data_IF_516948932006
#
_entry.id   IF_516948932006
#
_cell.length_a   1.000
_cell.length_b   1.000
_cell.length_c   1.000
_cell.angle_alpha   90.00
_cell.angle_beta   90.00
_cell.angle_gamma   90.00
#
_symmetry.space_group_name_H-M   'P 1'
#
loop_
_entity.id
_entity.type
_entity.pdbx_description
1 polymer ?
#
# COMPACT_ATOMS: atom_id res chain seq x y z
N UNK A 1 -4.36 -3.20 15.27
CA UNK A 1 -3.80 -1.87 16.09
C UNK A 1 -3.13 -1.70 14.63
N UNK A 2 -3.75 0.11 14.24
CA UNK A 2 -2.98 0.82 13.04
C UNK A 2 -2.35 1.69 13.70
N UNK A 3 -1.18 2.20 13.16
CA UNK A 3 -0.50 3.41 13.79
C UNK A 3 -0.18 4.65 12.61
N UNK A 4 -0.79 5.35 12.82
CA UNK A 4 -0.99 6.76 11.59
C UNK A 4 -0.07 7.02 12.09
N UNK A 5 1.69 7.68 11.34
CA UNK A 5 2.18 8.44 11.54
C UNK A 5 2.36 9.86 10.60
N UNK A 6 1.63 10.90 11.25
CA UNK A 6 1.38 11.59 10.05
C UNK A 6 2.97 12.42 10.31
N UNK A 7 3.46 12.40 9.15
CA UNK A 7 4.95 12.45 8.84
C UNK A 7 4.91 14.76 8.86
N UNK A 8 3.90 15.39 9.04
CA UNK A 8 4.16 16.65 8.83
C UNK A 8 5.29 16.71 9.87
N UNK A 9 5.70 16.41 10.88
CA UNK A 9 6.90 16.35 11.81
C UNK A 9 7.65 15.65 11.65
N UNK A 10 8.00 14.42 10.40
CA UNK A 10 8.88 13.30 10.45
C UNK A 10 10.49 14.20 10.41
N UNK A 11 10.93 14.28 11.40
CA UNK A 11 12.48 14.39 11.10
C UNK A 11 13.24 13.59 10.05
N UNK A 12 14.08 13.72 8.73
CA UNK A 12 14.46 13.00 8.33
C UNK A 12 15.38 12.10 9.35
N UNK A 13 15.62 10.65 8.74
CA UNK A 13 16.02 9.89 9.20
C UNK A 13 18.00 10.42 8.91
N UNK A 14 18.29 10.04 9.76
CA UNK A 14 20.31 11.15 9.70
C UNK A 14 20.90 10.71 8.74
N UNK A 15 20.99 11.66 7.57
CA UNK A 15 21.96 11.08 6.22
C UNK A 15 22.95 9.94 7.32
N UNK A 16 23.34 8.95 6.65
CA UNK A 16 24.38 8.31 7.31
C UNK A 16 24.05 6.93 8.20
N UNK A 17 22.92 6.66 8.59
CA UNK A 17 22.35 6.00 9.87
C UNK A 17 21.82 4.60 8.73
N UNK A 18 21.70 4.26 7.40
CA UNK A 18 21.15 3.23 7.03
C UNK A 18 22.36 2.69 6.11
N UNK A 19 23.68 1.94 6.50
CA UNK A 19 24.31 0.73 5.85
C UNK A 19 23.02 0.52 4.79
N UNK A 20 23.28 0.33 4.00
CA UNK A 20 22.23 -0.78 3.05
C UNK A 20 23.23 -1.89 2.70
N UNK A 21 22.98 -3.04 4.21
CA UNK A 21 23.60 -4.17 4.14
C UNK A 21 22.83 -4.98 3.06
N UNK A 22 22.83 -5.22 1.86
CA UNK A 22 22.56 -6.44 0.85
C UNK A 22 21.54 -7.70 1.68
N UNK A 23 22.32 -7.90 2.72
CA UNK A 23 21.70 -8.85 3.47
C UNK A 23 20.21 -8.67 4.41
N UNK A 24 19.97 -7.32 4.34
CA UNK A 24 18.84 -7.04 4.80
C UNK A 24 17.44 -7.01 3.40
N UNK A 25 17.87 -6.52 2.61
CA UNK A 25 17.20 -6.83 1.02
C UNK A 25 17.17 -8.20 0.73
N UNK A 26 17.94 -9.08 1.09
CA UNK A 26 17.62 -10.47 1.01
C UNK A 26 16.78 -11.11 1.74
N UNK A 27 16.94 -10.66 3.03
CA UNK A 27 16.13 -10.99 4.43
C UNK A 27 14.67 -10.75 3.88
N UNK A 28 14.02 -9.20 3.90
CA UNK A 28 12.86 -8.58 3.05
C UNK A 28 12.47 -10.09 2.16
N UNK A 29 13.39 -9.97 0.84
CA UNK A 29 12.87 -10.86 -0.27
C UNK A 29 12.51 -12.56 0.24
N UNK A 30 12.95 -12.68 1.46
CA UNK A 30 12.20 -14.06 1.71
C UNK A 30 11.14 -13.72 2.83
N UNK A 31 10.94 -13.08 3.46
CA UNK A 31 9.50 -13.03 4.19
C UNK A 31 8.61 -12.20 3.17
N UNK A 32 8.95 -11.56 2.47
CA UNK A 32 8.02 -10.83 1.39
C UNK A 32 8.20 -10.03 0.05
N UNK A 33 6.85 -10.15 -0.73
CA UNK A 33 7.23 -9.28 -1.85
C UNK A 33 6.79 -8.02 -1.74
N UNK A 34 7.72 -7.41 -2.00
CA UNK A 34 7.61 -5.67 -2.31
C UNK A 34 7.83 -4.98 -3.64
N UNK A 35 6.56 -3.80 -4.05
CA UNK A 35 6.74 -3.38 -5.47
C UNK A 35 6.09 -1.98 -5.01
N UNK A 36 6.66 -1.42 -5.95
CA UNK A 36 6.60 -0.07 -6.05
C UNK A 36 4.74 0.43 -6.93
N UNK A 37 4.62 1.44 -6.74
CA UNK A 37 3.82 1.83 -7.10
C UNK A 37 3.74 3.52 -7.70
N UNK A 38 2.60 3.90 -8.54
CA UNK A 38 2.71 5.25 -8.87
C UNK A 38 1.15 5.83 -8.60
N UNK A 39 1.10 7.08 -8.65
CA UNK A 39 -0.32 7.52 -8.74
C UNK A 39 -0.35 9.11 -9.51
N UNK A 40 -0.93 9.67 -10.30
CA UNK A 40 -1.38 10.65 -11.29
C UNK A 40 -2.88 11.08 -10.58
N UNK A 41 -2.32 12.12 -9.99
CA UNK A 41 -3.60 13.07 -9.29
C UNK A 41 -4.26 13.97 -10.29
N UNK A 42 -4.06 14.53 -11.61
CA UNK A 42 -4.44 14.91 -12.21
C UNK A 42 -4.99 13.89 -13.53
N UNK A 43 -5.22 12.58 -13.20
CA UNK A 43 -5.74 11.86 -13.77
C UNK A 43 -6.82 10.60 -13.54
N UNK A 44 -6.15 10.35 -11.99
CA UNK A 44 -6.73 9.64 -10.73
C UNK A 44 -6.59 8.31 -11.28
N UNK A 45 -5.77 8.02 -11.81
CA UNK A 45 -4.69 6.84 -12.18
C UNK A 45 -3.51 6.26 -11.34
N UNK A 46 -3.85 5.18 -10.12
CA UNK A 46 -2.92 4.42 -10.23
C UNK A 46 -1.94 3.26 -10.92
N UNK A 47 -0.90 3.35 -11.09
CA UNK A 47 -0.21 2.53 -11.72
C UNK A 47 0.53 1.29 -10.81
N UNK A 48 0.49 -0.08 -10.79
CA UNK A 48 1.03 -0.76 -9.91
C UNK A 48 2.12 -1.89 -10.86
N UNK A 49 3.00 -2.45 -9.95
CA UNK A 49 3.69 -3.58 -10.40
C UNK A 49 2.70 -4.61 -10.61
N UNK A 50 3.53 -5.78 -11.70
CA UNK A 50 3.10 -6.78 -11.85
C UNK A 50 2.00 -7.30 -11.05
N UNK A 51 3.02 -7.93 -9.43
CA UNK A 51 2.53 -8.67 -8.49
C UNK A 51 1.38 -7.86 -7.64
N UNK A 52 1.39 -6.63 -7.38
CA UNK A 52 0.64 -6.10 -7.25
C UNK A 52 -1.45 -5.84 -7.50
N UNK A 53 -0.52 -5.35 -8.73
CA UNK A 53 -1.73 -5.80 -9.08
C UNK A 53 -3.06 -7.19 -9.20
N UNK A 54 -1.53 -8.56 -9.59
CA UNK A 54 -2.34 -9.78 -9.37
C UNK A 54 -2.51 -10.06 -7.67
N UNK A 55 -2.06 -9.74 -6.74
CA UNK A 55 -2.20 -10.07 -5.30
C UNK A 55 -4.09 -9.13 -5.21
N UNK A 56 -4.39 -8.37 -5.38
CA UNK A 56 -5.06 -7.23 -5.33
C UNK A 56 -6.57 -7.81 -6.42
N UNK A 57 -5.78 -8.64 -7.44
CA UNK A 57 -7.42 -9.28 -8.27
C UNK A 57 -7.56 -8.24 -9.39
N UNK A 58 -6.86 -7.45 -9.41
CA UNK A 58 -7.02 -6.52 -10.66
C UNK A 58 -6.67 -7.20 -12.23
N UNK A 59 -7.22 -6.93 -12.71
CA UNK A 59 -7.16 -7.27 -14.09
C UNK A 59 -5.99 -6.25 -15.34
N UNK A 60 -5.69 -5.25 -14.51
CA UNK A 60 -4.78 -4.45 -15.15
C UNK A 60 -3.75 -3.87 -14.13
N UNK A 61 -2.76 -3.08 -14.70
CA UNK A 61 -1.59 -2.62 -13.51
C UNK A 61 -1.94 -1.17 -13.45
N UNK A 62 -3.14 -0.72 -14.32
CA UNK A 62 -3.48 0.69 -14.25
C UNK A 62 -5.12 0.51 -13.46
N UNK A 63 -5.13 1.27 -12.55
CA UNK A 63 -6.47 1.40 -11.98
C UNK A 63 -6.68 2.35 -11.05
N UNK A 64 -7.85 3.07 -10.87
CA UNK A 64 -8.29 4.07 -9.89
C UNK A 64 -8.47 4.34 -8.89
N UNK A 65 -8.36 4.58 -7.39
CA UNK A 65 -7.80 4.41 -6.36
C UNK A 65 -9.13 3.23 -5.94
N UNK A 66 -10.59 3.74 -6.17
CA UNK A 66 -11.96 3.32 -5.59
C UNK A 66 -11.81 1.69 -6.05
N UNK A 67 -10.76 1.47 -7.25
CA UNK A 67 -10.52 -0.08 -7.39
C UNK A 67 -9.93 -0.91 -6.79
N UNK A 68 -9.16 -0.47 -6.57
CA UNK A 68 -7.70 -0.61 -5.07
C UNK A 68 -8.39 -0.89 -3.94
N UNK A 69 -9.28 0.16 -3.30
CA UNK A 69 -9.32 0.48 -2.03
C UNK A 69 -11.31 -0.68 -1.86
N UNK A 70 -11.59 -1.44 -2.76
CA UNK A 70 -12.68 -2.38 -2.73
C UNK A 70 -11.99 -3.69 -2.74
N UNK A 71 -10.72 -3.76 -3.08
CA UNK A 71 -9.94 -5.15 -2.39
C UNK A 71 -9.33 -5.31 -0.98
N UNK A 72 -9.97 -3.94 -0.01
CA UNK A 72 -9.01 -4.10 1.11
C UNK A 72 -10.90 -4.89 2.25
N UNK A 73 -10.08 -5.05 3.23
CA UNK A 73 -11.04 -5.57 4.20
C UNK A 73 -12.20 -4.40 4.05
N UNK A 74 -13.46 -4.66 4.72
CA UNK A 74 -14.51 -3.25 4.86
C UNK A 74 -14.17 -2.40 5.95
N UNK A 75 -13.82 -3.38 7.17
CA UNK A 75 -13.27 -2.50 8.23
C UNK A 75 -12.45 -1.05 7.88
N UNK A 76 -11.21 -1.26 7.15
CA UNK A 76 -10.29 -0.77 6.97
C UNK A 76 -10.17 0.26 5.65
N UNK A 77 -11.27 -0.07 4.83
CA UNK A 77 -11.56 0.65 3.78
C UNK A 77 -11.83 2.49 3.53
N UNK A 78 -12.80 3.22 4.75
CA UNK A 78 -12.79 4.19 5.01
C UNK A 78 -11.61 5.16 5.38
N UNK A 79 -11.14 4.23 6.05
CA UNK A 79 -9.49 4.91 6.72
C UNK A 79 -8.53 5.09 5.70
N UNK A 80 -8.11 3.75 5.08
CA UNK A 80 -6.94 4.02 3.56
C UNK A 80 -8.02 4.95 2.77
N UNK A 81 -9.01 5.00 2.39
CA UNK A 81 -9.33 6.36 1.39
C UNK A 81 -9.12 7.44 1.83
N UNK A 82 -9.53 7.90 3.26
CA UNK A 82 -9.50 8.98 3.69
C UNK A 82 -7.90 9.47 3.82
N UNK A 83 -6.78 8.35 3.65
CA UNK A 83 -5.43 9.33 3.85
C UNK A 83 -4.84 9.52 2.56
N UNK A 84 -5.61 8.54 1.25
CA UNK A 84 -5.55 9.08 -0.09
C UNK A 84 -5.56 10.02 -0.14
N UNK A 85 -7.02 10.82 0.35
CA UNK A 85 -7.87 11.96 0.10
C UNK A 85 -6.72 12.82 0.94
N UNK A 86 -6.39 12.73 1.50
CA UNK A 86 -5.41 13.47 2.46
C UNK A 86 -4.34 14.06 1.80
N UNK A 87 -3.21 12.53 1.30
CA UNK A 87 -2.41 12.95 0.23
C UNK A 87 -2.81 13.34 -0.64
N UNK A 88 -4.08 13.49 -1.52
CA UNK A 88 -4.18 14.15 -2.53
C UNK A 88 -3.94 15.55 -2.54
N UNK A 89 -4.29 16.02 -1.50
CA UNK A 89 -4.84 17.79 -1.19
C UNK A 89 -3.54 18.21 -0.51
N UNK A 90 -2.66 17.71 0.55
CA UNK A 90 -1.59 17.77 1.02
C UNK A 90 -0.43 16.98 0.58
N UNK A 91 0.82 17.90 0.40
CA UNK A 91 2.21 17.20 0.89
C UNK A 91 2.50 16.18 1.94
N UNK A 92 2.08 15.01 1.79
CA UNK A 92 2.37 14.05 3.01
C UNK A 92 2.82 12.59 2.90
N UNK A 93 3.65 12.29 4.09
CA UNK A 93 3.75 10.79 3.93
C UNK A 93 2.80 9.89 4.82
N UNK A 94 2.60 8.90 4.62
CA UNK A 94 1.38 7.71 5.32
C UNK A 94 2.27 6.76 4.95
N UNK A 95 1.76 6.04 6.09
CA UNK A 95 1.78 4.28 6.09
C UNK A 95 0.26 3.98 6.39
N UNK A 96 0.04 2.62 6.14
CA UNK A 96 -1.03 1.96 6.80
C UNK A 96 -0.70 0.07 6.16
N UNK A 97 -1.48 -0.54 7.05
CA UNK A 97 -1.61 -2.15 6.81
C UNK A 97 -2.96 -2.13 6.88
N UNK A 98 -3.29 -3.36 6.00
CA UNK A 98 -5.32 -3.63 6.32
C UNK A 98 -4.47 -5.48 5.50
N UNK A 99 -5.46 -5.88 5.26
CA UNK A 99 -5.95 -7.28 4.13
C UNK A 99 -6.84 -7.27 3.21
N UNK A 100 -6.08 -7.82 1.98
CA UNK A 100 -6.57 -7.89 0.81
C UNK A 100 -7.71 -9.33 0.70
N UNK A 101 -8.71 -8.88 0.92
CA UNK A 101 -9.68 -10.29 0.51
C UNK A 101 -9.82 -10.39 -0.90
N UNK A 102 -9.26 -11.52 -1.14
CA UNK A 102 -8.88 -12.12 -2.54
C UNK A 102 -10.34 -13.21 -2.93
N UNK A 103 -10.74 -13.49 -4.02
CA UNK A 103 -11.30 -13.95 -4.85
C UNK A 103 -11.31 -15.32 -4.51
N UNK A 104 -10.60 -16.30 -4.16
CA UNK A 104 -10.76 -17.59 -3.61
C UNK A 104 -11.09 -17.68 -1.99
N UNK A 105 -11.29 -16.60 -1.61
CA UNK A 105 -11.42 -16.42 -0.07
C UNK A 105 -10.93 -16.64 0.92
N UNK A 106 -8.87 -16.62 0.67
CA UNK A 106 -8.16 -16.59 1.10
C UNK A 106 -7.68 -15.09 1.29
N UNK A 107 -6.93 -14.44 2.39
CA UNK A 107 -6.89 -13.47 3.05
C UNK A 107 -5.30 -12.73 2.67
N UNK A 108 -4.81 -11.87 2.12
CA UNK A 108 -3.63 -11.55 1.83
C UNK A 108 -3.01 -10.04 2.78
N UNK A 109 -2.22 -9.92 3.88
CA UNK A 109 -1.72 -9.01 4.72
C UNK A 109 -1.12 -8.02 3.52
N UNK A 110 -1.53 -6.78 3.97
CA UNK A 110 -0.77 -5.83 3.33
C UNK A 110 0.16 -4.88 3.78
N UNK A 111 1.21 -4.26 3.88
CA UNK A 111 1.50 -2.89 4.36
C UNK A 111 2.21 -2.27 2.86
N UNK A 112 1.93 -0.88 3.34
CA UNK A 112 1.83 0.32 1.88
C UNK A 112 2.62 1.53 2.78
N UNK A 113 3.37 1.92 2.53
CA UNK A 113 4.32 3.29 2.72
C UNK A 113 4.18 4.13 1.30
N UNK A 114 3.73 5.25 1.20
CA UNK A 114 3.88 6.32 0.50
C UNK A 114 3.97 7.73 0.75
N UNK A 115 4.38 8.40 -0.37
CA UNK A 115 4.30 10.03 0.15
C UNK A 115 3.51 11.07 -1.53
N UNK A 116 2.76 12.10 -1.35
CA UNK A 116 2.73 12.81 -2.33
C UNK A 116 3.51 13.85 -2.36
N UNK A 117 3.24 14.17 -3.63
CA UNK A 117 4.22 15.53 -4.16
C UNK A 117 3.73 16.42 -5.04
N UNK A 118 4.33 17.90 -5.24
CA UNK A 118 4.06 18.69 -6.76
C UNK A 118 2.99 18.81 -6.37
N UNK A 119 2.20 18.81 -4.86
CA UNK A 119 0.64 20.12 -5.00
C UNK A 119 0.93 21.36 -5.17
N UNK A 120 2.06 21.81 -5.64
CA UNK A 120 2.11 23.19 -5.71
C UNK A 120 1.51 23.94 -7.19
N UNK A 121 1.27 25.11 -7.22
CA UNK A 121 0.15 25.73 -8.66
C UNK A 121 1.05 25.51 -9.97
N UNK A 122 2.15 24.56 -10.53
CA UNK A 122 2.73 24.70 -11.77
C UNK A 122 2.54 23.21 -11.86
N UNK A 123 2.59 21.99 -10.84
CA UNK A 123 2.83 20.89 -11.15
C UNK A 123 1.21 20.00 -10.66
N UNK A 124 1.12 18.51 -11.55
CA UNK A 124 0.38 17.92 -11.88
C UNK A 124 0.91 17.10 -10.65
N UNK A 125 0.21 17.28 -9.32
CA UNK A 125 0.32 16.33 -8.30
C UNK A 125 0.70 15.08 -8.20
N UNK A 126 1.70 13.94 -7.31
CA UNK A 126 1.46 12.88 -7.63
C UNK A 126 1.73 11.92 -6.62
N UNK A 127 1.67 10.97 -6.49
CA UNK A 127 2.31 9.48 -5.22
C UNK A 127 3.08 8.63 -6.01
N UNK A 128 3.92 8.57 -4.74
CA UNK A 128 4.75 7.21 -5.17
C UNK A 128 4.75 6.10 -3.71
N UNK A 129 4.14 5.07 -4.09
CA UNK A 129 5.04 4.10 -2.87
C UNK A 129 5.47 2.94 -2.77
N UNK A 130 5.46 2.11 -1.66
CA UNK A 130 5.34 0.73 -1.79
C UNK A 130 4.66 -0.24 -1.43
N UNK A 131 4.23 -1.09 -1.86
CA UNK A 131 3.34 -2.64 -1.21
C UNK A 131 4.17 -3.38 -1.03
N UNK A 132 4.45 -3.96 0.22
CA UNK A 132 4.77 -4.53 0.65
C UNK A 132 3.65 -5.97 1.44
N UNK A 133 3.88 -7.23 0.60
CA UNK A 133 3.13 -8.31 0.93
C UNK A 133 4.06 -9.33 1.48
N UNK A 134 3.33 -9.76 2.73
CA UNK A 134 4.03 -11.07 3.17
C UNK A 134 4.02 -12.52 2.50
N UNK A 135 4.75 -13.18 2.81
CA UNK A 135 4.79 -14.59 1.54
C UNK A 135 3.86 -15.30 2.65
N UNK A 136 2.95 -15.20 2.84
CA UNK A 136 1.18 -15.88 3.68
C UNK A 136 0.28 -15.27 3.22
N UNK A 137 -0.76 -16.33 3.42
CA UNK A 137 -2.00 -15.76 3.34
C UNK A 137 -2.71 -16.25 5.04
N UNK A 138 -3.63 -15.81 4.74
CA UNK A 138 -4.58 -16.35 6.08
C UNK A 138 -6.47 -16.85 5.62
N UNK A 139 -6.57 -17.84 6.23
CA UNK A 139 -7.35 -18.70 5.92
C UNK A 139 -9.26 -17.42 6.15
N UNK A 140 -9.74 -17.11 5.37
CA UNK A 140 -11.43 -17.50 5.16
C UNK A 140 -12.11 -17.62 6.48
N UNK A 141 -12.70 -16.56 7.68
CA UNK A 141 -13.80 -17.02 8.18
C UNK A 141 -14.66 -18.78 7.67
N UNK A 142 -15.11 -18.54 6.50
CA UNK A 142 -15.71 -19.69 5.95
C UNK A 142 -14.87 -21.19 6.55
N UNK A 143 -13.46 -21.10 5.86
CA UNK A 143 -13.02 -22.58 6.29
C UNK A 143 -12.75 -23.18 7.66
N UNK A 144 -13.08 -22.22 8.81
CA UNK A 144 -12.71 -22.53 10.30
C UNK A 144 -14.39 -22.88 10.37
N UNK A 145 -15.05 -22.82 10.20
CA UNK A 145 -16.44 -23.28 10.78
C UNK A 145 -16.64 -24.61 10.09
N UNK A 146 -15.87 -25.58 8.81
CA UNK A 146 -15.98 -26.37 8.72
C UNK A 146 -15.13 -27.66 8.96
N UNK A 147 -14.00 -27.31 10.15
CA UNK A 147 -13.19 -27.63 10.90
C UNK A 147 -13.80 -28.26 12.44
N UNK A 148 -15.16 -27.52 12.89
CA UNK A 148 -15.04 -28.35 14.46
C UNK A 148 -16.73 -28.67 14.15
#
# INVERSE_FOLDING_TARGET
MFKIAKANAAVPLLPGSMNDNNQQHEMLAQFSVSESWTGDLASGVLRLGKWSAMLHGLSAEECGLLNLIRCYDSGDRSHVLELFEQAATHCSSFCFSTTIIMSNGLRQPLFCMGESNGLEEKYSGSMAGVFVFPRFKLEGARQIANRQ
#
